data_IF_597061973830
#
_entry.id   IF_597061973830
#
_cell.length_a   1.000
_cell.length_b   1.000
_cell.length_c   1.000
_cell.angle_alpha   90.00
_cell.angle_beta   90.00
_cell.angle_gamma   90.00
#
_symmetry.space_group_name_H-M   'P 1'
#
loop_
_entity.id
_entity.type
_entity.pdbx_description
1 polymer ?
#
# COMPACT_ATOMS: atom_id res chain seq x y z
N UNK A 1 5.82 -1.35 -22.74
CA UNK A 1 4.90 -2.60 -23.02
C UNK A 1 3.60 -2.43 -21.73
N UNK A 2 2.48 -3.18 -22.39
CA UNK A 2 1.34 -3.53 -21.42
C UNK A 2 1.53 -5.05 -21.15
N UNK A 3 1.31 -5.15 -19.97
CA UNK A 3 1.06 -6.49 -19.08
C UNK A 3 -0.48 -6.57 -18.88
N UNK A 4 -0.98 -7.42 -18.57
CA UNK A 4 -2.30 -7.66 -18.25
C UNK A 4 -1.72 -9.12 -17.41
N UNK A 5 -2.75 -8.99 -16.44
CA UNK A 5 -2.93 -10.25 -15.01
C UNK A 5 -4.29 -10.07 -14.68
N UNK A 6 -4.44 -11.46 -14.66
CA UNK A 6 -5.62 -12.42 -13.65
C UNK A 6 -5.50 -13.24 -13.11
N UNK A 7 -6.00 -13.21 -12.04
CA UNK A 7 -5.95 -14.43 -10.67
C UNK A 7 -7.50 -14.95 -10.10
N UNK A 8 -7.66 -16.03 -10.12
CA UNK A 8 -9.16 -16.45 -9.45
C UNK A 8 -8.00 -16.92 -7.98
N UNK A 9 -8.97 -16.90 -7.15
CA UNK A 9 -8.47 -17.83 -5.65
C UNK A 9 -9.75 -18.34 -5.19
N UNK A 10 -9.84 -19.40 -4.65
CA UNK A 10 -10.55 -20.13 -2.92
C UNK A 10 -10.15 -20.24 -2.05
N UNK A 11 -10.38 -19.62 -0.74
CA UNK A 11 -9.74 -19.85 0.63
C UNK A 11 -10.84 -20.28 1.25
N UNK A 12 -10.69 -21.20 2.48
CA UNK A 12 -11.66 -21.62 3.31
C UNK A 12 -11.42 -21.44 4.46
N UNK A 13 -11.67 -20.35 5.25
CA UNK A 13 -10.69 -20.18 6.75
C UNK A 13 -11.40 -21.27 7.61
N UNK A 14 -10.46 -22.47 8.56
CA UNK A 14 -10.79 -22.98 9.14
C UNK A 14 -10.05 -22.61 10.10
N UNK A 15 -9.88 -21.47 11.14
CA UNK A 15 -9.14 -21.42 12.22
C UNK A 15 -9.92 -21.88 13.22
N UNK A 16 -9.86 -22.94 13.69
CA UNK A 16 -10.13 -23.25 15.41
C UNK A 16 -11.42 -22.43 16.40
N UNK A 17 -12.72 -22.47 15.43
CA UNK A 17 -13.96 -21.74 16.09
C UNK A 17 -14.75 -22.12 14.83
N UNK A 18 -15.63 -23.66 15.59
CA UNK A 18 -16.67 -24.25 15.07
C UNK A 18 -18.01 -23.45 14.83
N UNK A 19 -17.64 -22.46 15.26
CA UNK A 19 -18.92 -21.24 14.67
C UNK A 19 -18.86 -20.35 13.63
N UNK A 20 -17.38 -20.12 13.19
CA UNK A 20 -17.27 -19.15 12.17
C UNK A 20 -16.63 -19.71 10.60
N UNK A 21 -17.21 -20.36 9.39
CA UNK A 21 -16.78 -20.81 8.67
C UNK A 21 -17.07 -19.83 7.45
N UNK A 22 -15.93 -19.15 6.83
CA UNK A 22 -16.30 -18.95 5.83
C UNK A 22 -15.72 -19.20 4.44
N UNK A 23 -16.40 -19.22 3.18
CA UNK A 23 -16.17 -19.55 2.29
C UNK A 23 -15.52 -18.21 1.21
N UNK A 24 -14.60 -18.16 1.07
CA UNK A 24 -13.81 -16.60 0.41
C UNK A 24 -13.82 -17.18 -1.07
N UNK A 25 -13.96 -16.43 -2.10
CA UNK A 25 -14.07 -16.41 -3.39
C UNK A 25 -12.99 -15.00 -3.63
N UNK A 26 -12.11 -15.08 -4.37
CA UNK A 26 -11.63 -13.77 -4.87
C UNK A 26 -10.80 -14.09 -6.26
N UNK A 27 -11.32 -12.70 -6.53
CA UNK A 27 -11.15 -12.72 -7.87
C UNK A 27 -9.87 -11.14 -8.11
N UNK A 28 -8.61 -11.23 -9.18
CA UNK A 28 -7.81 -10.43 -9.52
C UNK A 28 -7.46 -10.04 -10.34
N UNK A 29 -7.38 -8.55 -10.74
CA UNK A 29 -7.27 -8.03 -12.43
C UNK A 29 -6.22 -6.70 -12.38
N UNK A 30 -4.88 -7.23 -12.96
CA UNK A 30 -4.27 -6.28 -13.37
C UNK A 30 -4.13 -5.89 -14.64
N UNK A 31 -3.42 -4.05 -15.10
CA UNK A 31 -2.60 -3.66 -15.98
C UNK A 31 -1.45 -3.04 -15.75
N UNK A 32 -0.36 -3.53 -16.17
CA UNK A 32 0.84 -2.55 -15.80
C UNK A 32 1.70 -1.53 -17.27
N UNK A 33 2.03 -0.69 -16.80
CA UNK A 33 2.90 -0.84 -18.38
C UNK A 33 3.95 0.71 -18.23
N UNK A 34 4.27 0.91 -18.98
CA UNK A 34 5.24 2.29 -19.23
C UNK A 34 4.23 3.54 -20.48
N UNK A 35 3.52 4.49 -19.92
CA UNK A 35 3.33 5.13 -20.60
C UNK A 35 4.27 6.01 -21.32
N UNK A 36 5.42 6.09 -20.68
CA UNK A 36 6.77 7.46 -21.27
C UNK A 36 7.88 6.51 -20.79
N UNK A 37 8.96 7.20 -21.75
CA UNK A 37 10.31 6.39 -20.66
C UNK A 37 10.98 7.08 -18.94
N UNK A 38 9.78 8.14 -18.65
CA UNK A 38 10.09 8.49 -17.15
C UNK A 38 8.79 7.76 -16.44
N UNK A 39 7.54 7.37 -17.13
CA UNK A 39 6.22 7.32 -16.30
C UNK A 39 5.71 5.68 -16.70
N UNK A 40 5.93 5.27 -15.59
CA UNK A 40 5.54 3.90 -15.41
C UNK A 40 3.74 3.90 -14.76
N UNK A 41 2.95 3.27 -15.51
CA UNK A 41 1.64 2.94 -14.39
C UNK A 41 1.40 1.56 -13.87
N UNK A 42 0.48 1.31 -13.47
CA UNK A 42 -0.32 -0.05 -12.89
C UNK A 42 -1.90 0.81 -12.21
N UNK A 43 -2.95 -0.43 -12.99
CA UNK A 43 -4.23 -0.65 -12.76
C UNK A 43 -4.38 -1.61 -11.90
N UNK A 44 -5.49 -1.99 -11.17
CA UNK A 44 -5.68 -3.38 -10.05
C UNK A 44 -6.96 -3.52 -9.88
N UNK A 45 -8.29 -4.00 -9.83
CA UNK A 45 -8.96 -4.55 -9.21
C UNK A 45 -9.08 -5.85 -8.51
N UNK A 46 -9.99 -5.93 -7.28
CA UNK A 46 -10.12 -6.97 -6.55
C UNK A 46 -11.47 -7.07 -6.32
N UNK A 47 -11.75 -8.22 -7.05
CA UNK A 47 -13.19 -8.65 -6.02
C UNK A 47 -12.97 -9.82 -5.31
N UNK A 48 -13.58 -9.51 -3.51
CA UNK A 48 -14.14 -10.75 -3.12
C UNK A 48 -15.38 -10.58 -2.96
N UNK A 49 -15.54 -12.26 -2.70
CA UNK A 49 -17.10 -12.53 -1.74
C UNK A 49 -16.87 -13.34 -1.17
N UNK A 50 -17.66 -13.22 0.55
CA UNK A 50 -17.68 -14.42 1.72
C UNK A 50 -18.53 -14.44 1.68
N UNK A 51 -18.88 -15.59 2.16
CA UNK A 51 -20.34 -16.45 2.27
C UNK A 51 -20.03 -16.68 3.72
N UNK A 52 -20.80 -16.60 4.58
CA UNK A 52 -21.15 -17.05 6.21
C UNK A 52 -22.13 -18.39 6.38
N UNK A 53 -21.47 -19.43 6.59
CA UNK A 53 -22.41 -20.79 6.56
C UNK A 53 -23.43 -20.87 6.98
N UNK A 54 -23.27 -20.08 8.47
CA UNK A 54 -24.44 -20.48 9.55
C UNK A 54 -25.38 -19.55 9.36
N UNK A 55 -25.69 -18.33 9.07
CA UNK A 55 -26.34 -17.09 8.96
C UNK A 55 -26.47 -16.17 7.13
N UNK A 56 -25.97 -17.38 6.19
CA UNK A 56 -26.23 -16.78 5.07
C UNK A 56 -25.74 -15.74 4.70
N UNK A 57 -25.01 -14.88 5.23
CA UNK A 57 -24.34 -13.59 5.41
C UNK A 57 -23.50 -13.77 4.12
N UNK A 58 -23.46 -12.74 3.66
CA UNK A 58 -22.55 -12.50 2.49
C UNK A 58 -21.53 -11.40 2.21
N UNK A 59 -20.37 -10.91 2.52
CA UNK A 59 -19.63 -10.16 1.87
C UNK A 59 -18.85 -9.92 1.24
N UNK A 60 -19.08 -8.79 0.35
CA UNK A 60 -18.51 -8.13 -1.05
C UNK A 60 -18.00 -7.12 -0.64
N UNK A 61 -16.22 -7.43 -1.13
CA UNK A 61 -15.21 -6.29 -1.20
C UNK A 61 -15.07 -6.17 -2.37
N UNK A 62 -14.72 -4.78 -2.74
CA UNK A 62 -13.95 -4.31 -3.55
C UNK A 62 -12.93 -2.94 -4.28
N UNK A 63 -11.93 -3.40 -4.04
CA UNK A 63 -11.02 -3.05 -4.25
C UNK A 63 -9.99 -2.53 -5.66
N UNK A 64 -9.96 -0.42 -5.94
CA UNK A 64 -9.52 -0.26 -7.01
C UNK A 64 -8.33 0.70 -6.35
N UNK A 65 -7.11 0.18 -7.10
CA UNK A 65 -6.06 0.65 -7.26
C UNK A 65 -5.43 0.95 -8.25
N UNK A 66 -5.30 2.18 -8.75
CA UNK A 66 -4.19 2.86 -9.37
C UNK A 66 -2.55 3.80 -8.78
N UNK A 67 -1.66 2.89 -9.70
CA UNK A 67 -0.21 3.38 -9.34
C UNK A 67 0.47 3.96 -10.12
N UNK A 68 0.90 5.33 -10.06
CA UNK A 68 1.80 5.94 -11.17
C UNK A 68 3.22 6.24 -9.91
N UNK A 69 4.44 5.71 -11.08
CA UNK A 69 5.86 6.24 -10.43
C UNK A 69 6.40 6.69 -12.06
N UNK A 70 7.23 7.71 -11.39
CA UNK A 70 7.43 9.21 -12.18
C UNK A 70 9.10 9.08 -11.66
N UNK A 71 9.72 8.71 -13.03
CA UNK A 71 11.35 9.02 -12.75
C UNK A 71 11.79 10.86 -13.27
N UNK A 72 11.26 11.83 -12.35
CA UNK A 72 11.32 12.96 -12.61
C UNK A 72 13.22 13.16 -13.48
N UNK A 73 14.08 12.69 -13.02
CA UNK A 73 15.18 13.04 -13.29
C UNK A 73 16.33 11.96 -12.94
N UNK A 74 17.06 11.57 -13.51
CA UNK A 74 18.16 10.51 -13.50
C UNK A 74 18.20 10.24 -12.11
N UNK A 75 17.99 11.28 -11.20
CA UNK A 75 18.08 11.09 -9.68
C UNK A 75 17.30 11.32 -8.62
N UNK A 76 16.09 11.51 -9.37
CA UNK A 76 14.83 12.35 -8.04
C UNK A 76 13.80 11.45 -9.36
N UNK A 77 13.00 10.66 -8.20
CA UNK A 77 11.76 10.14 -8.55
C UNK A 77 10.50 10.30 -7.64
N UNK A 78 9.19 10.00 -8.25
CA UNK A 78 8.17 10.21 -7.39
C UNK A 78 6.92 8.92 -7.69
N UNK A 79 6.45 8.78 -6.74
CA UNK A 79 5.68 7.91 -6.83
C UNK A 79 4.12 8.17 -6.54
N UNK A 80 2.93 8.11 -7.12
CA UNK A 80 1.70 8.31 -6.10
C UNK A 80 1.07 7.01 -6.26
N UNK A 81 -0.05 6.71 -5.45
CA UNK A 81 -1.31 5.38 -5.48
C UNK A 81 -2.26 5.92 -4.95
N UNK A 82 -3.34 6.08 -5.34
CA UNK A 82 -4.62 5.50 -5.33
C UNK A 82 -5.45 4.33 -4.91
N UNK A 83 -6.17 4.10 -4.12
CA UNK A 83 -6.99 2.78 -3.37
C UNK A 83 -7.98 3.40 -3.12
N UNK A 84 -9.14 2.66 -3.88
CA UNK A 84 -10.54 3.03 -3.19
C UNK A 84 -10.93 1.39 -3.07
N UNK A 85 -11.54 1.34 -1.60
CA UNK A 85 -12.31 -0.11 -0.93
C UNK A 85 -12.92 -0.13 -0.50
N UNK A 86 -13.99 -0.65 -0.88
CA UNK A 86 -15.60 -0.60 -0.74
C UNK A 86 -15.52 -2.81 0.23
N UNK A 87 -15.93 -2.25 1.47
CA UNK A 87 -16.30 -3.52 1.47
C UNK A 87 -17.60 -4.28 2.37
N UNK A 88 -18.82 -3.58 1.51
CA UNK A 88 -19.78 -3.41 1.90
C UNK A 88 -20.75 -2.69 3.02
N UNK A 89 -20.08 -2.32 4.12
CA UNK A 89 -20.20 -1.87 5.21
C UNK A 89 -19.25 -0.16 5.30
N UNK A 90 -18.20 0.05 4.57
CA UNK A 90 -17.75 0.86 4.83
C UNK A 90 -16.79 1.27 3.41
N UNK A 91 -16.94 2.03 3.02
CA UNK A 91 -15.91 3.20 2.06
C UNK A 91 -14.52 4.10 2.59
N UNK A 92 -13.36 3.17 1.65
CA UNK A 92 -12.02 3.70 2.64
C UNK A 92 -11.34 4.10 0.95
N UNK A 93 -10.96 5.33 1.00
CA UNK A 93 -9.66 5.69 0.41
C UNK A 93 -8.36 6.30 0.72
N UNK A 94 -7.35 5.47 0.26
CA UNK A 94 -5.88 5.48 0.28
C UNK A 94 -5.23 6.14 -0.72
N UNK A 95 -4.64 7.45 -0.10
CA UNK A 95 -3.96 8.19 -1.23
C UNK A 95 -2.48 8.08 -0.69
N UNK A 96 -1.06 7.54 -1.40
CA UNK A 96 0.21 7.79 -1.01
C UNK A 96 0.47 8.32 -2.11
N UNK A 97 1.76 9.24 -1.69
CA UNK A 97 2.10 10.37 -2.27
C UNK A 97 4.00 10.27 -1.98
N UNK A 98 5.00 9.96 -2.72
CA UNK A 98 6.08 9.41 -2.60
C UNK A 98 7.21 10.51 -3.37
N UNK A 99 8.29 10.89 -2.75
CA UNK A 99 9.55 11.12 -3.57
C UNK A 99 10.88 10.83 -2.80
N UNK A 100 11.52 9.99 -4.29
CA UNK A 100 13.08 9.69 -3.92
C UNK A 100 13.78 10.69 -4.29
N UNK A 101 15.13 10.81 -4.07
CA UNK A 101 16.21 11.51 -4.27
C UNK A 101 17.72 10.94 -3.68
N UNK A 102 18.54 10.53 -4.98
CA UNK A 102 19.52 10.29 -5.11
C UNK A 102 20.51 11.17 -4.88
N UNK A 103 21.17 11.62 -3.34
CA UNK A 103 21.75 12.55 -3.44
C UNK A 103 22.98 12.48 -4.06
N UNK A 104 23.61 11.42 -3.73
CA UNK A 104 25.13 10.89 -4.11
C UNK A 104 24.65 9.34 -4.80
N UNK A 105 25.65 8.59 -4.83
CA UNK A 105 25.57 7.34 -5.25
C UNK A 105 25.42 6.49 -4.28
N UNK A 106 25.91 6.77 -3.02
CA UNK A 106 25.88 6.22 -1.47
C UNK A 106 24.76 6.91 -0.31
N UNK A 107 24.29 8.02 -0.94
CA UNK A 107 22.94 8.60 -0.34
C UNK A 107 21.93 8.90 -0.86
N UNK A 108 20.25 8.07 -0.26
CA UNK A 108 19.51 8.38 -0.38
C UNK A 108 18.67 8.70 0.42
N UNK A 109 17.40 10.12 0.02
CA UNK A 109 16.63 10.42 0.87
C UNK A 109 14.65 10.05 0.21
N UNK A 110 14.41 9.72 0.60
CA UNK A 110 12.61 9.22 0.46
C UNK A 110 11.91 9.88 1.50
N UNK A 111 10.87 10.69 1.02
CA UNK A 111 9.80 11.39 1.58
C UNK A 111 8.46 10.02 1.12
N UNK A 112 6.94 10.04 2.29
CA UNK A 112 5.80 9.34 1.74
C UNK A 112 5.17 10.29 2.58
N UNK A 113 4.13 10.37 2.37
CA UNK A 113 2.91 11.15 2.86
C UNK A 113 1.67 9.40 2.46
N UNK A 114 1.04 9.24 3.37
CA UNK A 114 -0.51 8.64 3.13
C UNK A 114 -1.72 9.08 3.84
N UNK A 115 -2.82 9.36 3.21
CA UNK A 115 -3.86 9.90 3.50
C UNK A 115 -4.97 8.61 3.39
N UNK A 116 -5.44 8.45 4.75
CA UNK A 116 -6.91 7.79 4.42
C UNK A 116 -8.02 8.66 4.76
N UNK A 117 -9.10 8.59 4.46
CA UNK A 117 -10.36 8.70 4.38
C UNK A 117 -11.03 7.82 4.12
N UNK A 118 -12.51 8.05 4.58
CA UNK A 118 -13.87 7.22 4.67
C UNK A 118 -14.59 7.77 5.27
N UNK A 119 -16.13 7.17 4.92
CA UNK A 119 -17.04 7.77 5.21
C UNK A 119 -17.28 8.00 6.97
N UNK A 120 -17.17 7.81 7.96
CA UNK A 120 -16.92 7.64 9.42
C UNK A 120 -16.04 8.28 9.96
N UNK A 121 -15.66 9.41 9.32
CA UNK A 121 -14.54 10.56 9.90
C UNK A 121 -13.35 10.13 10.87
N UNK A 122 -13.02 8.72 10.10
CA UNK A 122 -11.63 8.23 10.66
C UNK A 122 -10.69 8.52 9.03
N UNK A 123 -10.50 10.06 8.89
CA UNK A 123 -9.35 10.11 8.47
C UNK A 123 -8.05 10.12 9.29
N UNK A 124 -7.00 9.90 8.51
CA UNK A 124 -5.51 9.34 9.25
C UNK A 124 -5.03 9.93 8.07
N UNK A 125 -3.89 10.78 8.23
CA UNK A 125 -2.65 10.93 7.36
C UNK A 125 -1.00 10.57 8.39
N UNK A 126 -0.50 9.56 7.55
CA UNK A 126 0.85 9.44 7.88
C UNK A 126 1.86 10.25 6.83
N UNK A 127 2.92 10.56 7.25
CA UNK A 127 3.95 11.27 6.74
C UNK A 127 5.18 10.29 7.17
N UNK A 128 6.16 10.39 6.62
CA UNK A 128 7.41 9.71 6.73
C UNK A 128 8.49 10.25 5.75
N UNK A 129 9.70 10.28 6.38
CA UNK A 129 11.11 10.48 5.91
C UNK A 129 11.87 9.63 6.11
N UNK A 130 12.69 9.47 5.19
CA UNK A 130 13.88 8.56 5.44
C UNK A 130 15.35 8.68 4.85
N UNK A 131 16.51 8.75 5.24
CA UNK A 131 18.01 8.48 5.00
C UNK A 131 18.53 7.72 4.66
N UNK A 132 18.60 6.72 3.99
CA UNK A 132 19.04 5.58 3.36
C UNK A 132 21.41 5.99 2.94
N UNK A 133 22.30 5.08 3.94
CA UNK A 133 23.62 4.86 3.42
C UNK A 133 23.84 3.76 3.01
N UNK A 134 24.36 3.75 1.72
CA UNK A 134 25.00 2.42 1.46
C UNK A 134 26.46 2.42 1.64
N UNK A 135 26.81 1.41 2.86
CA UNK A 135 27.75 1.13 2.96
C UNK A 135 28.48 0.45 2.05
N UNK A 136 27.78 -0.73 1.35
CA UNK A 136 28.52 -1.31 0.58
C UNK A 136 27.61 -1.81 -0.72
N UNK A 137 27.96 -2.77 -1.44
CA UNK A 137 26.56 -3.16 -2.48
C UNK A 137 25.65 -4.05 -2.38
N UNK A 138 26.07 -4.57 -0.67
CA UNK A 138 24.62 -5.67 -0.39
C UNK A 138 24.48 -5.13 1.28
N UNK A 139 24.67 -3.93 1.72
CA UNK A 139 24.79 -3.36 3.11
C UNK A 139 24.32 -2.09 3.28
N UNK A 140 23.82 -1.91 3.59
CA UNK A 140 23.33 -0.09 3.99
C UNK A 140 22.10 0.23 5.67
N UNK A 141 23.07 1.20 5.66
CA UNK A 141 22.05 2.09 7.11
C UNK A 141 21.14 2.86 6.84
N UNK A 142 19.91 3.02 7.53
CA UNK A 142 19.30 3.81 7.33
C UNK A 142 18.53 4.13 8.65
N UNK A 143 17.84 5.75 8.58
CA UNK A 143 17.23 6.49 10.00
C UNK A 143 16.54 7.25 8.89
N UNK A 144 14.97 7.15 9.81
CA UNK A 144 13.53 7.54 9.34
C UNK A 144 12.78 8.38 10.40
N UNK A 145 12.08 9.00 10.14
CA UNK A 145 11.03 9.39 11.24
C UNK A 145 9.63 9.33 10.22
N UNK A 146 8.81 8.89 11.11
CA UNK A 146 7.27 8.94 10.63
C UNK A 146 6.28 9.67 11.89
N UNK A 147 5.90 10.64 11.37
CA UNK A 147 4.40 11.35 12.05
C UNK A 147 3.58 10.60 11.57
N UNK A 148 2.26 9.57 12.51
CA UNK A 148 1.05 9.26 12.32
C UNK A 148 -0.18 9.77 13.10
N UNK A 149 -1.06 9.93 12.47
CA UNK A 149 -2.72 10.25 13.25
C UNK A 149 -3.43 8.78 13.24
N UNK A 150 -3.36 9.00 14.39
CA UNK A 150 -4.33 7.45 14.51
C UNK A 150 -5.59 8.13 14.47
N UNK A 151 -6.64 7.92 13.62
CA UNK A 151 -8.27 8.25 13.85
C UNK A 151 -8.94 7.47 14.97
N UNK A 152 -9.07 5.72 15.13
CA UNK A 152 -9.16 4.73 15.92
C UNK A 152 -8.75 5.40 17.53
N UNK A 153 -8.33 6.76 17.73
CA UNK A 153 -7.87 6.80 19.39
C UNK A 153 -8.04 8.36 19.44
N UNK A 154 -9.13 8.97 19.24
CA UNK A 154 -9.31 10.17 19.32
C UNK A 154 -8.64 11.39 18.46
N UNK A 155 -8.02 10.73 16.93
CA UNK A 155 -6.73 11.47 16.42
C UNK A 155 -5.91 11.92 17.07
N UNK A 156 -5.26 10.72 17.88
CA UNK A 156 -4.09 10.97 18.45
C UNK A 156 -2.70 10.97 17.74
N UNK A 157 -1.58 11.58 17.16
CA UNK A 157 -0.65 11.76 16.89
C UNK A 157 0.55 11.08 17.59
N UNK A 158 1.26 10.38 17.01
CA UNK A 158 2.79 9.72 17.52
C UNK A 158 3.63 10.07 16.27
N UNK A 159 4.55 10.36 16.80
CA UNK A 159 6.21 9.94 15.93
C UNK A 159 6.40 9.20 16.37
N UNK A 160 6.91 8.69 15.40
CA UNK A 160 8.04 7.21 15.26
C UNK A 160 9.55 7.51 14.77
N UNK A 161 9.88 7.28 15.49
CA UNK A 161 11.69 7.33 14.80
C UNK A 161 12.36 5.70 14.70
N UNK A 162 12.98 5.61 13.95
CA UNK A 162 13.65 4.04 13.12
C UNK A 162 15.08 4.46 12.60
N UNK A 163 15.97 3.43 13.43
CA UNK A 163 16.95 3.37 12.57
C UNK A 163 17.40 1.57 12.43
N UNK A 164 18.28 1.44 11.64
CA UNK A 164 18.45 0.32 11.28
C UNK A 164 19.79 -0.08 10.01
N UNK A 165 20.09 -1.65 10.10
CA UNK A 165 20.98 -2.08 8.80
C UNK A 165 19.91 -3.32 8.23
N UNK A 166 20.57 -3.12 7.17
CA UNK A 166 20.35 -4.23 5.90
C UNK A 166 21.24 -4.65 5.64
N UNK A 167 21.51 -5.67 5.35
CA UNK A 167 22.58 -6.59 4.98
C UNK A 167 22.34 -7.50 4.21
N UNK A 168 22.77 -8.13 2.87
CA UNK A 168 22.42 -9.06 1.90
C UNK A 168 23.93 -10.27 2.02
N UNK A 169 23.55 -11.47 2.26
CA UNK A 169 24.25 -12.19 2.24
C UNK A 169 24.52 -12.83 0.77
#
# INVERSE_FOLDING_TARGET
GLMLSGETGFSRSNRYDSRRTYDTWTHRAGAEGTLWRPLDFSVSFLYQDSHHRQTDLTFIRRQYTADVNWRLTRTISANGSLTFDDDGRRDYTYQTYGVGWTLTPKILLSGQATVTGGESEVSGDRRSAQLTYLVGPRSSLYVGVADVEYPSAGRTRGTSYQFGLKTGF
#
